data_IF_735894739387
#
_entry.id   IF_735894739387
#
_cell.length_a   1.000
_cell.length_b   1.000
_cell.length_c   1.000
_cell.angle_alpha   90.00
_cell.angle_beta   90.00
_cell.angle_gamma   90.00
#
_symmetry.space_group_name_H-M   'P 1'
#
loop_
_entity.id
_entity.type
_entity.pdbx_description
1 polymer ?
#
# COMPACT_ATOMS: atom_id res chain seq x y z
N UNK A 1 13.22 -9.14 3.11
CA UNK A 1 12.15 -9.67 1.97
C UNK A 1 11.61 -10.07 2.45
N UNK A 2 10.40 -10.05 1.92
CA UNK A 2 8.75 -10.81 2.14
C UNK A 2 9.27 -12.11 0.89
N UNK A 3 9.45 -13.31 1.06
CA UNK A 3 9.53 -14.73 0.25
C UNK A 3 7.82 -14.86 0.08
N UNK A 4 6.96 -14.31 -0.69
CA UNK A 4 5.81 -15.01 -0.97
C UNK A 4 4.97 -14.87 0.21
N UNK A 5 3.61 -15.47 0.04
CA UNK A 5 2.54 -15.65 1.18
C UNK A 5 1.37 -14.71 1.06
N UNK A 6 0.50 -14.69 1.58
CA UNK A 6 -1.14 -14.14 1.93
C UNK A 6 -0.93 -13.54 3.60
N UNK A 7 -1.36 -12.45 3.95
CA UNK A 7 -1.90 -11.66 4.60
C UNK A 7 -3.32 -11.15 4.75
N UNK A 8 -3.85 -11.74 5.77
CA UNK A 8 -5.35 -11.35 6.02
C UNK A 8 -5.48 -10.43 7.58
N UNK A 9 -5.75 -9.26 7.55
CA UNK A 9 -5.40 -8.53 8.73
C UNK A 9 -6.87 -7.75 8.63
N UNK A 10 -8.02 -8.00 9.57
CA UNK A 10 -9.11 -7.63 10.23
C UNK A 10 -8.83 -6.38 11.03
N UNK A 11 -8.35 -5.13 10.53
CA UNK A 11 -8.00 -4.06 11.55
C UNK A 11 -6.92 -2.97 10.34
N UNK A 12 -6.49 -2.21 11.35
CA UNK A 12 -5.73 -0.98 10.83
C UNK A 12 -4.37 -1.97 11.15
N UNK A 13 -3.44 -2.00 10.23
CA UNK A 13 -1.61 -1.91 10.24
C UNK A 13 -1.04 -0.30 10.22
N UNK A 14 -0.04 -0.36 11.22
CA UNK A 14 0.94 0.56 11.07
C UNK A 14 1.26 1.10 10.01
N UNK A 15 2.49 2.20 10.10
CA UNK A 15 3.31 2.65 9.34
C UNK A 15 4.24 1.79 8.40
N UNK A 16 4.60 2.25 6.85
CA UNK A 16 5.57 1.11 6.60
C UNK A 16 4.99 -0.14 6.09
N UNK A 17 3.73 -0.28 6.17
CA UNK A 17 3.49 -1.48 5.90
C UNK A 17 3.43 -2.11 4.35
N UNK A 18 3.91 -3.30 4.07
CA UNK A 18 4.13 -3.61 2.74
C UNK A 18 5.30 -3.04 1.72
N UNK A 19 6.52 -2.45 2.68
CA UNK A 19 7.57 -1.99 2.29
C UNK A 19 8.57 -2.60 1.51
N UNK A 20 9.49 -2.58 0.23
CA UNK A 20 10.16 -3.20 0.00
C UNK A 20 9.54 -4.76 -0.71
N UNK A 21 7.92 -4.95 -0.34
CA UNK A 21 7.64 -6.15 -0.94
C UNK A 21 7.43 -6.62 -2.83
N UNK A 22 8.13 -7.65 -2.81
CA UNK A 22 8.05 -8.19 -4.19
C UNK A 22 7.43 -9.37 -4.52
N UNK A 23 6.68 -9.73 -3.46
CA UNK A 23 5.90 -11.21 -3.90
C UNK A 23 4.82 -11.60 -3.13
N UNK A 24 4.38 -10.45 -1.77
CA UNK A 24 3.31 -11.46 -1.01
C UNK A 24 1.94 -10.60 -1.52
N UNK A 25 1.12 -11.01 -1.35
CA UNK A 25 -0.19 -10.64 -1.03
C UNK A 25 -0.77 -10.48 -0.05
N UNK A 26 -1.57 -8.95 0.03
CA UNK A 26 -2.35 -8.34 1.44
C UNK A 26 -3.65 -7.96 1.18
N UNK A 27 -4.12 -7.94 2.60
CA UNK A 27 -5.42 -7.20 2.64
C UNK A 27 -5.46 -6.47 4.04
N UNK A 28 -5.96 -5.60 4.11
CA UNK A 28 -6.02 -4.84 5.54
C UNK A 28 -7.00 -3.44 5.39
N UNK A 29 -7.62 -3.59 6.26
CA UNK A 29 -9.16 -2.41 6.88
C UNK A 29 -8.21 -1.04 6.89
N UNK A 30 -6.82 -0.82 6.63
CA UNK A 30 -6.55 0.68 6.77
C UNK A 30 -5.01 0.81 7.15
N UNK A 31 -4.24 1.69 6.97
CA UNK A 31 -2.81 2.22 6.96
C UNK A 31 -2.17 3.44 7.29
N UNK A 32 -0.87 2.96 7.98
CA UNK A 32 -0.49 4.31 8.24
C UNK A 32 0.69 5.00 7.35
N UNK A 33 1.26 6.00 7.32
CA UNK A 33 2.35 6.50 6.15
C UNK A 33 3.47 5.63 5.63
N UNK A 34 3.79 6.09 4.85
CA UNK A 34 4.70 5.22 3.94
C UNK A 34 4.45 3.87 3.27
N UNK A 35 3.18 3.68 3.12
CA UNK A 35 2.59 2.09 2.53
C UNK A 35 2.90 2.09 1.06
N UNK A 36 3.34 0.78 0.98
CA UNK A 36 3.86 0.16 -0.41
C UNK A 36 4.93 0.74 -0.67
N UNK A 37 5.72 1.49 -0.13
CA UNK A 37 7.30 1.98 -0.60
C UNK A 37 8.54 1.16 -0.95
N UNK A 38 8.67 1.61 -1.93
CA UNK A 38 9.67 0.66 -2.83
C UNK A 38 9.19 -0.70 -2.92
N UNK A 39 8.00 -0.86 -3.53
CA UNK A 39 7.47 -2.24 -3.52
C UNK A 39 7.16 -2.75 -5.23
N UNK A 40 8.26 -3.53 -5.54
CA UNK A 40 8.78 -4.51 -7.06
C UNK A 40 7.66 -5.22 -7.42
N UNK A 41 7.02 -5.54 -6.38
CA UNK A 41 5.71 -7.00 -6.46
C UNK A 41 4.93 -7.41 -5.82
N UNK A 42 4.29 -8.31 -6.08
CA UNK A 42 2.85 -8.70 -4.96
C UNK A 42 1.61 -7.34 -5.28
N UNK A 43 0.64 -8.40 -4.28
CA UNK A 43 -0.26 -7.58 -4.34
C UNK A 43 -1.31 -6.75 -3.34
N UNK A 44 -1.45 -5.39 -3.16
CA UNK A 44 -1.88 -4.81 -1.80
C UNK A 44 -3.02 -4.20 -2.13
N UNK A 45 -4.08 -4.85 -1.29
CA UNK A 45 -5.42 -4.29 -1.33
C UNK A 45 -5.77 -3.73 0.27
N UNK A 46 -6.12 -2.11 0.27
CA UNK A 46 -6.18 -1.68 1.38
C UNK A 46 -8.19 -0.95 1.58
N UNK A 47 -8.49 -1.90 2.39
CA UNK A 47 -10.12 -1.45 2.77
C UNK A 47 -10.23 -0.11 3.25
N UNK A 48 -9.68 0.46 3.32
CA UNK A 48 -9.77 2.08 4.15
C UNK A 48 -9.35 3.28 4.27
N UNK A 49 -8.59 3.64 5.24
CA UNK A 49 -7.99 4.80 5.42
C UNK A 49 -6.61 4.65 5.05
N UNK A 50 -5.72 5.17 4.64
CA UNK A 50 -4.12 5.42 4.03
C UNK A 50 -3.34 6.63 4.86
N UNK A 51 -2.50 7.04 5.20
CA UNK A 51 -1.71 7.12 6.21
C UNK A 51 -1.00 8.24 4.65
N UNK A 52 -0.21 9.61 5.09
CA UNK A 52 0.63 10.10 3.69
C UNK A 52 1.74 9.21 2.71
N UNK A 53 1.85 9.97 1.89
CA UNK A 53 3.23 9.53 0.77
C UNK A 53 3.64 8.22 0.69
N UNK A 54 2.19 7.62 0.53
CA UNK A 54 1.42 6.24 0.35
C UNK A 54 2.36 5.73 -1.58
N UNK A 55 2.84 4.96 -1.71
CA UNK A 55 3.18 4.28 -2.53
C UNK A 55 4.62 4.86 -3.04
N UNK A 56 5.48 5.66 -2.46
CA UNK A 56 6.61 6.16 -2.59
C UNK A 56 7.78 5.34 -3.59
N UNK A 57 8.29 5.27 -4.57
CA UNK A 57 9.53 4.25 -4.96
C UNK A 57 8.98 3.22 -5.43
N UNK A 58 7.38 2.63 -5.58
CA UNK A 58 6.81 2.12 -5.93
C UNK A 58 6.85 1.60 -8.04
N UNK A 59 7.27 0.56 -8.28
CA UNK A 59 7.74 0.40 -9.45
C UNK A 59 7.19 -0.65 -10.04
N UNK A 60 6.62 -0.63 -10.93
CA UNK A 60 5.76 -1.96 -12.16
C UNK A 60 5.10 -2.63 -11.55
N UNK A 61 4.01 -2.22 -10.54
CA UNK A 61 2.64 -2.93 -9.75
C UNK A 61 2.03 -2.30 -9.55
N UNK A 62 0.34 -2.97 -8.87
CA UNK A 62 -0.42 -2.03 -8.64
C UNK A 62 -0.79 -2.44 -7.49
N UNK A 63 -1.71 -1.73 -6.60
CA UNK A 63 -2.52 -1.22 -5.47
C UNK A 63 -3.83 -1.24 -5.30
N UNK A 64 -4.54 -1.55 -4.59
CA UNK A 64 -6.18 -1.08 -4.55
C UNK A 64 -6.48 -0.88 -3.39
N UNK A 65 -6.60 0.85 -3.38
CA UNK A 65 -7.12 1.58 -1.93
C UNK A 65 -9.04 1.97 -2.24
N UNK A 66 -9.15 1.67 -1.08
CA UNK A 66 -10.72 1.65 -1.11
C UNK A 66 -10.23 3.46 -0.29
N UNK A 67 -11.27 4.37 -1.14
CA UNK A 67 -11.00 5.59 -0.58
C UNK A 67 -12.47 6.30 -0.56
N UNK A 68 -13.24 6.00 0.68
CA UNK A 68 -14.69 6.64 0.61
C UNK A 68 -15.00 7.90 1.43
N UNK A 69 -13.85 8.72 0.64
CA UNK A 69 -13.82 10.09 1.94
C UNK A 69 -12.95 11.25 0.72
N UNK A 70 -12.61 10.29 -0.32
CA UNK A 70 -12.12 11.24 -1.14
C UNK A 70 -10.97 11.99 -1.05
N UNK A 71 -10.12 11.39 -0.04
CA UNK A 71 -8.74 11.88 0.77
C UNK A 71 -7.22 11.35 0.30
N UNK A 72 -7.40 10.33 -0.96
CA UNK A 72 -6.39 9.74 -1.23
C UNK A 72 -5.57 10.42 -1.83
N UNK A 73 -6.26 11.38 -2.88
CA UNK A 73 -5.21 11.92 -4.11
C UNK A 73 -4.10 13.00 -3.63
N UNK A 74 -4.39 13.56 -2.09
CA UNK A 74 -3.50 14.57 -1.85
C UNK A 74 -2.16 13.65 -0.94
N UNK A 75 -2.70 11.64 -0.97
CA UNK A 75 -1.85 11.33 0.19
C UNK A 75 -0.74 10.67 -0.90
N UNK A 76 -0.87 10.07 -1.77
CA UNK A 76 -0.45 9.71 -3.21
C UNK A 76 1.40 10.15 -3.24
N UNK A 77 2.21 9.69 -3.14
CA UNK A 77 3.40 10.13 -3.69
C UNK A 77 3.32 9.88 -5.22
N UNK A 78 3.01 11.34 -6.07
CA UNK A 78 3.50 10.97 -7.42
C UNK A 78 4.30 11.40 -8.46
N UNK A 79 5.59 10.91 -7.49
CA UNK A 79 6.84 10.93 -8.58
C UNK A 79 6.58 9.66 -9.36
N UNK A 80 6.28 8.36 -9.76
CA UNK A 80 6.18 7.74 -9.72
C UNK A 80 5.32 6.93 -10.32
N UNK A 81 4.26 7.05 -9.61
CA UNK A 81 2.96 6.28 -9.73
C UNK A 81 1.74 6.83 -10.36
N UNK A 82 0.97 6.50 -11.73
CA UNK A 82 -0.42 7.14 -12.22
C UNK A 82 -1.42 6.61 -11.33
N UNK A 83 -1.93 7.51 -11.01
CA UNK A 83 -3.61 6.92 -10.07
C UNK A 83 -4.57 7.08 -11.44
#
# INVERSE_FOLDING_TARGET
>A
MAGGGQSFVRGKVGERFAVRNSLAQAVVEGTGDYCCEYMTGGCVVILGKVGRNVVAGMTGVLTNMLDEDDTLIPKINKEIVKT
#
